data_IF_511579383016
#
_entry.id   IF_511579383016
#
_cell.length_a   1.000
_cell.length_b   1.000
_cell.length_c   1.000
_cell.angle_alpha   90.00
_cell.angle_beta   90.00
_cell.angle_gamma   90.00
#
_symmetry.space_group_name_H-M   'P 1'
#
loop_
_entity.id
_entity.type
_entity.pdbx_description
1 polymer ?
#
# COMPACT_ATOMS: atom_id res chain seq x y z
N UNK A 1 1.32 -2.63 -28.36
CA UNK A 1 0.64 -2.40 -27.38
C UNK A 1 -0.61 -3.99 -27.68
N UNK A 2 -0.97 -4.28 -28.05
CA UNK A 2 -2.29 -5.25 -28.19
C UNK A 2 -2.22 -6.37 -27.90
N UNK A 3 -0.41 -6.79 -27.66
CA UNK A 3 -0.02 -7.96 -26.70
C UNK A 3 -0.55 -7.68 -25.24
N UNK A 4 0.20 -6.59 -25.13
CA UNK A 4 0.31 -6.07 -23.54
C UNK A 4 -0.77 -5.76 -23.02
N UNK A 5 -1.63 -5.30 -24.00
CA UNK A 5 -3.66 -5.16 -23.83
C UNK A 5 -3.96 -6.83 -23.08
N UNK A 6 -3.91 -7.67 -23.64
CA UNK A 6 -3.76 -8.90 -23.88
C UNK A 6 -3.97 -9.83 -22.34
N UNK A 7 -1.89 -9.66 -22.37
CA UNK A 7 -1.56 -9.94 -21.00
C UNK A 7 -1.85 -9.43 -19.67
N UNK A 8 -2.18 -7.90 -19.65
CA UNK A 8 -3.12 -7.87 -18.49
C UNK A 8 -4.80 -7.57 -18.50
N UNK A 9 -4.95 -8.65 -19.61
CA UNK A 9 -6.61 -9.02 -19.20
C UNK A 9 -7.44 -8.09 -19.81
N UNK A 10 -7.10 -6.99 -20.38
CA UNK A 10 -8.02 -5.98 -21.35
C UNK A 10 -7.99 -6.64 -23.00
N UNK A 11 -9.83 -6.75 -22.98
CA UNK A 11 -9.76 -8.12 -24.58
C UNK A 11 -11.05 -7.02 -25.27
N UNK A 12 -11.42 -6.03 -24.54
CA UNK A 12 -12.76 -5.47 -24.77
C UNK A 12 -12.35 -4.36 -26.28
N UNK A 13 -11.20 -3.90 -26.23
CA UNK A 13 -10.70 -2.94 -26.97
C UNK A 13 -9.03 -3.10 -27.45
N UNK A 14 -8.85 -3.08 -28.72
CA UNK A 14 -7.80 -3.08 -29.46
C UNK A 14 -7.38 -1.86 -30.39
N UNK A 15 -6.08 -1.84 -30.48
CA UNK A 15 -5.37 -0.94 -31.86
C UNK A 15 -5.00 -0.97 -32.78
N UNK A 16 -5.53 -0.38 -34.03
CA UNK A 16 -5.51 -0.77 -35.06
C UNK A 16 -4.50 0.27 -36.32
N UNK A 17 -4.31 0.06 -37.60
CA UNK A 17 -3.65 1.01 -38.06
C UNK A 17 -4.41 2.12 -39.08
N UNK A 18 -4.56 2.95 -38.50
CA UNK A 18 -6.25 3.24 -39.55
C UNK A 18 -5.31 4.19 -40.71
N UNK A 19 -4.48 4.86 -41.05
CA UNK A 19 -3.75 5.78 -41.82
C UNK A 19 -2.09 5.31 -42.10
N UNK A 20 -1.59 6.02 -43.13
CA UNK A 20 0.20 5.73 -42.78
C UNK A 20 0.57 7.21 -41.43
N UNK A 21 0.75 6.23 -40.62
CA UNK A 21 1.78 6.63 -39.37
C UNK A 21 0.57 7.01 -38.25
N UNK A 22 -0.92 7.01 -38.57
CA UNK A 22 -2.30 6.93 -37.43
C UNK A 22 -2.46 5.58 -37.22
N UNK A 23 -2.85 5.37 -35.87
CA UNK A 23 -3.36 4.66 -35.56
C UNK A 23 -4.40 4.74 -34.83
N UNK A 24 -5.90 3.51 -34.77
CA UNK A 24 -7.02 4.32 -33.88
C UNK A 24 -7.20 3.08 -32.99
N UNK A 25 -8.23 2.90 -32.26
CA UNK A 25 -8.69 2.59 -30.68
C UNK A 25 -9.84 1.91 -31.39
N UNK A 26 -10.34 0.45 -31.11
CA UNK A 26 -11.77 0.17 -32.05
C UNK A 26 -11.86 -0.90 -30.45
N UNK A 27 -13.32 -1.00 -30.37
CA UNK A 27 -13.90 -1.72 -29.55
C UNK A 27 -14.75 -3.16 -30.56
N UNK A 28 -14.26 -4.19 -29.40
CA UNK A 28 -15.03 -5.81 -30.30
C UNK A 28 -16.03 -5.17 -30.38
N UNK A 29 -16.84 -5.44 -31.43
CA UNK A 29 -17.99 -5.32 -32.09
C UNK A 29 -18.69 -4.20 -32.77
N UNK A 30 -18.04 -3.04 -31.99
CA UNK A 30 -17.88 -1.17 -32.95
C UNK A 30 -17.26 -0.94 -33.88
N UNK A 31 -17.56 -0.13 -35.07
CA UNK A 31 -16.51 0.55 -35.99
C UNK A 31 -16.56 1.88 -35.30
N UNK A 32 -17.28 2.52 -34.43
CA UNK A 32 -16.77 3.88 -33.98
C UNK A 32 -15.37 3.99 -33.29
N UNK A 33 -14.73 5.36 -33.70
CA UNK A 33 -13.65 5.85 -32.52
C UNK A 33 -13.99 6.04 -31.17
N UNK A 34 -13.57 5.00 -30.71
CA UNK A 34 -14.09 5.08 -28.78
C UNK A 34 -12.75 5.77 -27.99
N UNK A 35 -12.16 6.22 -28.47
CA UNK A 35 -11.32 7.02 -27.62
C UNK A 35 -11.48 8.08 -26.28
N UNK A 36 -12.78 8.42 -27.03
CA UNK A 36 -13.83 9.81 -25.70
C UNK A 36 -14.60 9.24 -25.45
N UNK A 37 -14.60 7.03 -25.05
CA UNK A 37 -15.52 6.86 -24.14
C UNK A 37 -14.44 5.41 -23.28
N UNK A 38 -13.24 5.91 -23.54
CA UNK A 38 -12.24 5.16 -22.80
C UNK A 38 -12.71 6.12 -21.23
N UNK A 39 -12.09 5.19 -20.15
CA UNK A 39 -12.05 5.69 -18.89
C UNK A 39 -10.64 5.92 -18.76
N UNK A 40 -10.60 7.25 -17.47
CA UNK A 40 -9.20 7.62 -17.71
C UNK A 40 -8.20 6.56 -16.98
N UNK A 41 -8.01 5.14 -16.37
CA UNK A 41 -7.37 4.25 -16.35
C UNK A 41 -7.45 3.20 -17.83
N UNK A 42 -8.02 3.05 -18.83
CA UNK A 42 -7.89 2.77 -19.85
C UNK A 42 -6.48 3.93 -20.35
N UNK A 43 -7.16 5.04 -20.34
CA UNK A 43 -6.09 5.90 -21.28
C UNK A 43 -4.67 5.72 -20.53
N UNK A 44 -4.40 5.77 -19.19
CA UNK A 44 -3.28 5.04 -19.23
C UNK A 44 -3.07 4.44 -18.93
N UNK A 45 -3.00 3.14 -18.90
CA UNK A 45 -2.64 2.17 -19.49
C UNK A 45 -2.19 1.87 -20.91
N UNK A 46 -3.00 2.38 -22.00
CA UNK A 46 -2.31 2.73 -23.20
C UNK A 46 -1.30 3.71 -23.27
N UNK A 47 -1.46 4.52 -22.80
CA UNK A 47 -0.32 5.37 -22.25
C UNK A 47 1.10 4.79 -22.15
N UNK A 48 0.92 4.05 -21.06
CA UNK A 48 2.01 3.36 -20.22
C UNK A 48 2.66 2.25 -21.31
N UNK A 49 2.00 1.41 -22.22
CA UNK A 49 2.19 0.03 -23.01
C UNK A 49 2.97 1.19 -23.80
N UNK A 50 2.31 1.82 -24.81
CA UNK A 50 2.79 2.91 -25.68
C UNK A 50 4.31 3.55 -25.38
N UNK A 51 4.68 4.19 -24.13
CA UNK A 51 5.76 4.29 -23.44
C UNK A 51 6.86 3.52 -23.60
N UNK A 52 6.42 2.06 -23.02
CA UNK A 52 7.14 0.94 -22.96
C UNK A 52 7.64 0.23 -24.16
N UNK A 53 6.46 0.65 -24.90
CA UNK A 53 7.38 0.22 -26.66
C UNK A 53 8.05 1.12 -26.98
N UNK A 54 8.14 2.36 -27.21
CA UNK A 54 8.99 3.62 -27.53
C UNK A 54 10.27 2.90 -26.58
N UNK A 55 10.33 2.85 -25.52
CA UNK A 55 11.59 2.82 -25.01
C UNK A 55 12.53 1.44 -25.66
N UNK A 56 11.66 0.14 -25.92
CA UNK A 56 12.45 -0.59 -26.06
C UNK A 56 12.47 -0.76 -27.58
N UNK A 57 12.37 0.19 -27.67
CA UNK A 57 12.54 0.67 -29.46
C UNK A 57 14.03 1.08 -29.54
N UNK A 58 14.16 0.98 -31.26
CA UNK A 58 15.57 1.90 -31.20
C UNK A 58 15.50 3.21 -32.28
N UNK A 59 15.46 3.89 -32.19
CA UNK A 59 15.44 5.10 -33.02
C UNK A 59 15.95 5.14 -34.00
N UNK A 60 17.50 4.79 -34.02
CA UNK A 60 17.74 4.97 -35.38
C UNK A 60 18.64 3.77 -35.27
N UNK A 61 18.65 2.94 -36.68
CA UNK A 61 19.13 1.98 -36.96
C UNK A 61 20.88 1.59 -36.64
N UNK A 62 21.84 2.58 -36.28
CA UNK A 62 23.13 2.89 -35.54
C UNK A 62 22.82 3.27 -34.29
N UNK A 63 21.73 3.30 -33.33
CA UNK A 63 21.60 2.74 -32.01
C UNK A 63 22.30 1.16 -32.00
N UNK A 64 22.96 1.41 -31.38
CA UNK A 64 24.30 0.21 -31.20
C UNK A 64 23.35 -0.08 -29.34
N UNK A 65 23.82 -0.65 -28.42
CA UNK A 65 23.73 -1.09 -27.22
C UNK A 65 23.61 0.26 -26.20
N UNK A 66 23.04 1.64 -26.39
CA UNK A 66 22.81 2.68 -26.10
C UNK A 66 21.87 2.25 -24.54
N UNK A 67 22.69 2.40 -23.58
CA UNK A 67 21.76 2.29 -22.25
C UNK A 67 20.90 3.39 -21.54
N UNK A 68 19.49 2.79 -21.52
CA UNK A 68 18.28 3.71 -21.74
C UNK A 68 18.41 4.40 -19.74
N UNK A 69 18.04 5.65 -19.87
CA UNK A 69 17.31 5.70 -18.44
C UNK A 69 16.23 6.12 -18.59
N UNK A 70 15.30 5.40 -17.39
CA UNK A 70 13.43 5.66 -17.52
C UNK A 70 13.19 6.16 -16.29
N UNK A 71 12.39 6.82 -16.62
CA UNK A 71 11.83 8.40 -15.70
C UNK A 71 9.94 8.29 -15.77
N UNK A 72 9.51 7.28 -14.88
CA UNK A 72 8.07 7.02 -15.00
C UNK A 72 7.63 7.89 -14.00
N UNK A 73 6.73 8.50 -14.11
CA UNK A 73 5.31 9.45 -13.22
C UNK A 73 4.19 9.06 -13.13
N UNK A 74 4.47 8.43 -11.75
CA UNK A 74 3.12 8.41 -11.55
C UNK A 74 1.83 7.16 -12.31
N UNK A 75 2.42 6.33 -12.94
CA UNK A 75 1.82 5.29 -14.10
C UNK A 75 0.41 4.61 -13.59
N UNK A 76 0.06 4.99 -12.31
CA UNK A 76 -0.80 3.92 -11.72
C UNK A 76 -2.74 4.94 -11.09
N UNK A 77 -2.61 6.32 -10.97
CA UNK A 77 -3.57 6.77 -10.79
C UNK A 77 -4.60 6.57 -11.68
N UNK A 78 -6.23 6.40 -10.72
CA UNK A 78 -6.74 5.76 -11.23
C UNK A 78 -7.11 4.72 -11.77
N UNK A 79 -6.10 3.64 -11.42
CA UNK A 79 -6.08 2.22 -11.67
C UNK A 79 -6.78 1.52 -10.78
N UNK A 80 -7.56 0.10 -10.78
CA UNK A 80 -7.65 -0.99 -9.58
C UNK A 80 -6.98 -1.55 -9.41
N UNK A 81 -6.52 -2.22 -8.19
CA UNK A 81 -5.47 -2.73 -7.69
C UNK A 81 -4.94 -4.12 -8.56
N UNK A 82 -5.72 -5.08 -9.61
CA UNK A 82 -5.40 -5.15 -10.06
C UNK A 82 -4.30 -4.90 -11.51
N UNK A 83 -4.89 -3.95 -12.00
CA UNK A 83 -3.54 -3.25 -13.13
C UNK A 83 -2.99 -2.49 -12.45
N UNK A 84 -2.54 -1.73 -10.77
CA UNK A 84 -1.22 -1.46 -10.40
C UNK A 84 -0.34 -2.50 -10.46
N UNK A 85 -0.95 -4.00 -9.83
CA UNK A 85 0.18 -5.11 -9.70
C UNK A 85 0.46 -5.43 -10.94
N UNK A 86 -0.43 -5.17 -12.02
CA UNK A 86 0.31 -6.15 -13.69
C UNK A 86 1.07 -4.75 -14.14
N UNK A 87 0.92 -3.33 -14.22
CA UNK A 87 1.80 -2.50 -14.26
C UNK A 87 3.25 -2.46 -13.20
N UNK A 88 3.31 -2.71 -12.29
CA UNK A 88 4.02 -2.86 -11.64
C UNK A 88 5.07 -4.04 -11.69
N UNK A 89 4.43 -5.56 -11.99
CA UNK A 89 5.27 -6.66 -13.23
C UNK A 89 5.52 -6.16 -14.27
N UNK A 90 4.87 -5.06 -15.24
CA UNK A 90 5.78 -4.77 -16.16
C UNK A 90 6.75 -3.95 -16.12
N UNK A 91 6.69 -3.26 -15.32
CA UNK A 91 7.87 -2.49 -14.62
C UNK A 91 9.46 -3.24 -13.97
N UNK A 92 8.93 -4.05 -13.24
CA UNK A 92 9.67 -5.16 -12.70
C UNK A 92 10.64 -5.99 -14.16
N UNK A 93 9.67 -5.94 -15.11
CA UNK A 93 10.30 -7.01 -15.39
C UNK A 93 11.12 -6.29 -17.04
N UNK A 94 10.08 -5.26 -17.62
CA UNK A 94 11.08 -4.27 -18.97
C UNK A 94 11.90 -3.59 -18.80
N UNK A 95 11.80 -2.59 -17.15
CA UNK A 95 12.67 -1.95 -17.11
C UNK A 95 13.52 -2.26 -15.98
N UNK A 96 13.41 -2.53 -14.58
CA UNK A 96 14.55 -3.37 -13.73
C UNK A 96 15.27 -4.10 -13.99
N UNK A 97 14.76 -5.25 -14.79
CA UNK A 97 15.72 -6.44 -15.34
C UNK A 97 15.92 -6.29 -16.67
N UNK A 98 15.43 -5.25 -17.06
CA UNK A 98 15.94 -4.87 -18.67
C UNK A 98 17.42 -4.38 -19.27
N UNK A 99 18.30 -5.45 -20.41
CA UNK A 99 19.23 -5.27 -20.76
C UNK A 99 19.90 -4.24 -21.06
N UNK A 100 19.33 -3.33 -21.47
CA UNK A 100 19.61 -1.89 -21.91
C UNK A 100 19.26 -0.73 -21.05
N UNK A 101 19.08 -1.17 -19.94
CA UNK A 101 18.35 0.03 -18.68
C UNK A 101 19.72 0.21 -17.89
N UNK A 102 20.05 1.38 -17.95
CA UNK A 102 21.01 1.75 -16.77
C UNK A 102 20.50 2.57 -15.47
N UNK A 103 19.17 3.05 -16.17
CA UNK A 103 18.47 3.17 -14.62
C UNK A 103 17.18 3.37 -14.64
N UNK A 104 16.68 3.32 -13.27
CA UNK A 104 15.09 3.68 -13.27
C UNK A 104 14.83 4.96 -12.02
N UNK A 105 14.27 5.62 -12.62
CA UNK A 105 13.00 6.64 -11.51
C UNK A 105 11.85 6.41 -11.52
N UNK A 106 11.21 5.67 -10.62
CA UNK A 106 9.98 5.79 -10.69
C UNK A 106 9.21 6.42 -9.32
N UNK A 107 8.22 7.64 -9.34
CA UNK A 107 7.73 8.73 -8.67
C UNK A 107 6.35 8.12 -8.64
N UNK A 108 5.71 7.80 -6.97
CA UNK A 108 4.47 7.69 -7.43
C UNK A 108 3.84 8.14 -6.16
N UNK A 109 2.89 9.00 -5.50
CA UNK A 109 1.83 8.77 -4.49
C UNK A 109 1.50 7.95 -4.06
N UNK A 110 1.07 6.24 -4.95
CA UNK A 110 0.24 5.47 -4.19
C UNK A 110 1.15 4.89 -3.21
N UNK A 111 1.13 4.76 -1.88
CA UNK A 111 1.92 3.56 -1.02
C UNK A 111 1.76 2.05 -1.46
N UNK A 112 0.70 1.74 -2.38
CA UNK A 112 0.26 0.26 -2.66
C UNK A 112 1.18 -0.14 -3.52
N UNK A 113 1.67 0.93 -4.85
CA UNK A 113 2.36 0.69 -5.71
C UNK A 113 3.90 0.80 -5.49
N UNK A 114 4.14 1.82 -4.06
CA UNK A 114 5.81 1.20 -3.77
C UNK A 114 5.70 0.51 -3.05
N UNK A 115 4.96 -0.17 -2.27
CA UNK A 115 4.69 -1.72 -2.25
C UNK A 115 5.10 -2.69 -3.13
N UNK A 116 4.29 -2.39 -4.11
CA UNK A 116 4.34 -3.60 -5.31
C UNK A 116 6.17 -3.23 -6.11
N UNK A 117 6.20 -1.93 -6.11
CA UNK A 117 7.59 -2.18 -6.64
C UNK A 117 8.66 -2.31 -5.92
N UNK A 118 9.27 -2.27 -4.77
CA UNK A 118 10.00 -2.08 -3.90
C UNK A 118 9.88 -3.99 -2.77
N UNK A 119 11.39 -4.05 -3.10
CA UNK A 119 11.90 -5.63 -3.21
C UNK A 119 11.71 -5.55 -1.65
N UNK A 120 10.93 -6.58 -0.92
CA UNK A 120 11.14 -7.13 0.08
C UNK A 120 11.96 -7.88 0.85
N UNK A 121 13.13 -8.27 0.08
CA UNK A 121 14.38 -8.81 0.52
C UNK A 121 15.61 -7.70 0.98
N UNK A 122 15.46 -7.35 2.22
CA UNK A 122 16.62 -6.16 2.62
C UNK A 122 17.49 -6.30 1.89
N UNK A 123 18.46 -7.36 1.67
CA UNK A 123 19.90 -7.48 1.26
C UNK A 123 20.15 -6.42 -0.43
N UNK A 124 18.82 -7.42 -0.90
CA UNK A 124 18.62 -7.28 -2.48
C UNK A 124 17.67 -5.77 -2.65
N UNK A 125 17.70 -5.11 -1.77
CA UNK A 125 16.66 -3.85 -2.20
C UNK A 125 17.89 -2.88 -2.05
N UNK A 126 18.97 -2.76 -0.78
CA UNK A 126 19.94 -1.89 -0.50
C UNK A 126 21.04 -2.26 -1.36
N UNK A 127 21.15 -3.03 -2.27
CA UNK A 127 22.06 -3.44 -3.51
C UNK A 127 21.34 -2.62 -4.55
N UNK A 128 19.99 -2.32 -4.86
CA UNK A 128 19.35 -2.57 -6.21
C UNK A 128 18.66 -1.33 -6.10
N UNK A 129 18.45 -0.76 -5.12
CA UNK A 129 17.42 0.20 -4.94
C UNK A 129 17.79 1.53 -4.00
N UNK A 130 17.31 2.96 -4.17
CA UNK A 130 17.16 3.89 -3.69
C UNK A 130 16.09 4.52 -3.42
N UNK A 131 15.56 4.92 -1.86
CA UNK A 131 14.21 5.21 -1.72
C UNK A 131 14.36 6.62 -1.53
N UNK A 132 13.52 7.38 -2.00
CA UNK A 132 13.66 8.89 -1.58
C UNK A 132 11.83 9.40 -0.71
N UNK A 133 11.79 10.31 0.05
CA UNK A 133 10.49 11.10 0.51
C UNK A 133 10.82 12.40 -0.15
N UNK A 134 9.39 12.40 -1.64
CA UNK A 134 9.15 14.33 -1.55
C UNK A 134 8.24 14.76 -0.83
N UNK A 135 8.33 15.79 -0.27
CA UNK A 135 7.67 16.73 0.77
C UNK A 135 7.66 17.99 0.34
N UNK A 136 6.27 18.17 0.65
CA UNK A 136 6.00 19.49 0.08
C UNK A 136 5.31 20.85 1.12
N UNK A 137 6.40 21.88 1.49
CA UNK A 137 6.06 22.59 2.39
C UNK A 137 6.10 24.21 2.33
N UNK A 138 5.80 24.97 2.88
CA UNK A 138 5.93 26.12 2.88
C UNK A 138 7.30 27.48 2.16
N UNK A 139 8.49 26.35 2.28
CA UNK A 139 9.92 26.76 2.06
C UNK A 139 9.97 26.16 0.63
N UNK A 140 9.01 24.80 0.26
CA UNK A 140 9.58 24.42 -0.91
C UNK A 140 9.06 22.98 -1.22
N UNK A 141 9.86 22.18 -1.77
CA UNK A 141 9.90 21.36 -2.05
C UNK A 141 11.58 20.33 -1.25
N UNK A 142 11.07 19.42 -0.19
CA UNK A 142 12.94 18.79 -0.05
C UNK A 142 12.60 17.13 -0.30
N UNK A 143 13.52 16.63 -0.84
CA UNK A 143 13.82 15.53 -0.88
C UNK A 143 14.87 14.68 0.12
N UNK A 144 14.45 13.69 0.66
CA UNK A 144 15.10 13.00 1.95
C UNK A 144 15.08 11.31 1.24
N UNK A 145 16.35 10.94 1.53
CA UNK A 145 16.49 9.37 1.66
C UNK A 145 15.54 8.58 2.82
N UNK A 146 14.64 7.93 2.46
CA UNK A 146 14.08 6.96 3.70
C UNK A 146 14.28 5.73 3.54
N UNK A 147 14.10 5.02 4.50
CA UNK A 147 14.28 3.48 4.54
C UNK A 147 12.85 3.00 4.59
N UNK A 148 13.20 1.46 4.04
CA UNK A 148 11.70 0.87 3.64
C UNK A 148 10.89 0.57 4.93
N UNK A 149 11.38 0.79 6.10
CA UNK A 149 10.70 0.51 7.17
C UNK A 149 9.63 1.84 8.01
N UNK A 150 10.09 3.00 7.14
CA UNK A 150 9.60 4.32 7.35
C UNK A 150 7.98 4.26 7.08
N UNK A 151 7.93 3.44 6.05
CA UNK A 151 6.72 3.50 5.37
C UNK A 151 5.67 2.46 5.93
N UNK A 152 4.81 2.75 6.90
CA UNK A 152 3.89 1.92 7.50
C UNK A 152 2.35 2.27 7.20
N UNK A 153 1.77 1.06 7.15
CA UNK A 153 0.31 1.31 7.15
C UNK A 153 -0.30 1.82 8.57
N UNK A 154 -1.45 1.73 8.51
CA UNK A 154 -2.33 2.32 9.84
C UNK A 154 -2.27 1.33 10.83
N UNK A 155 -2.47 -0.12 10.74
CA UNK A 155 -2.22 -1.06 11.61
C UNK A 155 -0.75 -1.04 12.29
N UNK A 156 0.18 -0.81 11.54
CA UNK A 156 2.13 -0.76 12.33
C UNK A 156 2.05 0.45 12.70
N UNK A 157 1.45 1.54 11.91
CA UNK A 157 1.70 2.62 13.09
C UNK A 157 0.85 2.89 14.46
N UNK A 158 -0.34 2.14 14.43
CA UNK A 158 -0.84 1.83 15.98
C UNK A 158 -0.38 1.05 16.75
N UNK A 159 0.81 -0.18 16.12
CA UNK A 159 1.98 -0.57 17.09
C UNK A 159 2.66 0.54 17.07
N UNK A 160 3.25 0.67 16.57
CA UNK A 160 4.61 2.19 16.94
C UNK A 160 3.85 2.61 18.09
N UNK A 161 3.02 3.44 18.13
CA UNK A 161 2.08 4.11 19.68
C UNK A 161 2.16 3.22 20.59
N UNK A 162 1.38 2.44 20.45
CA UNK A 162 1.30 1.21 21.17
C UNK A 162 2.51 0.70 22.08
N UNK A 163 3.67 0.86 21.94
CA UNK A 163 5.24 0.19 22.06
C UNK A 163 6.17 1.50 22.17
N UNK A 164 5.52 2.34 22.66
CA UNK A 164 6.17 3.64 22.95
C UNK A 164 5.33 4.24 24.40
N UNK A 165 5.69 3.63 25.83
CA UNK A 165 5.14 4.24 26.66
C UNK A 165 5.41 5.84 26.99
N UNK A 166 5.80 6.15 26.18
CA UNK A 166 5.98 7.68 26.50
C UNK A 166 4.73 8.97 25.97
N UNK A 167 3.77 8.42 24.80
CA UNK A 167 3.01 8.52 24.38
C UNK A 167 1.86 8.93 25.29
N UNK A 168 0.98 10.03 24.80
CA UNK A 168 -0.32 9.89 25.80
C UNK A 168 -1.29 8.97 25.79
N UNK A 169 -1.61 8.88 27.09
CA UNK A 169 -2.09 7.40 27.56
C UNK A 169 -4.01 7.55 26.66
N UNK A 170 -4.48 8.63 26.00
CA UNK A 170 -5.68 8.93 25.65
C UNK A 170 -5.51 7.76 24.06
N UNK A 171 -4.14 8.53 23.71
CA UNK A 171 -3.70 7.83 22.25
C UNK A 171 -3.10 6.65 21.91
N UNK A 172 -2.36 6.28 23.34
CA UNK A 172 -1.83 4.38 23.35
C UNK A 172 -3.37 3.77 23.34
N UNK A 173 -4.37 4.08 24.39
CA UNK A 173 -5.61 2.95 24.47
C UNK A 173 -6.47 3.02 23.17
N UNK A 174 -6.69 4.14 22.17
CA UNK A 174 -7.31 4.30 21.16
C UNK A 174 -6.55 3.55 20.18
N UNK A 175 -5.08 3.62 20.10
CA UNK A 175 -4.51 2.97 18.72
C UNK A 175 -4.71 1.46 19.15
N UNK A 176 -4.69 1.10 20.66
CA UNK A 176 -5.15 -0.32 21.30
C UNK A 176 -6.31 -1.00 20.53
N UNK A 177 -7.49 -0.49 21.17
CA UNK A 177 -8.87 -0.42 20.28
C UNK A 177 -8.90 -0.25 18.81
N UNK A 178 -7.95 0.35 18.40
CA UNK A 178 -7.90 0.32 16.48
C UNK A 178 -7.69 -0.92 16.15
N UNK A 179 -6.27 -1.45 16.70
CA UNK A 179 -5.79 -2.77 16.61
C UNK A 179 -6.44 -3.82 16.72
N UNK A 180 -7.29 -4.03 17.83
CA UNK A 180 -8.59 -4.69 18.32
C UNK A 180 -9.36 -5.09 17.48
N UNK A 181 -10.34 -4.10 17.02
CA UNK A 181 -11.25 -3.83 15.98
C UNK A 181 -10.75 -3.78 14.55
N UNK A 182 -9.25 -3.51 14.08
CA UNK A 182 -8.88 -3.60 12.77
C UNK A 182 -8.28 -5.49 12.22
N UNK A 183 -7.99 -6.06 13.42
CA UNK A 183 -7.54 -7.16 13.29
C UNK A 183 -8.72 -8.32 13.58
N UNK A 184 -9.81 -8.09 14.38
CA UNK A 184 -10.75 -9.28 14.53
C UNK A 184 -11.27 -8.99 13.78
N UNK A 185 -11.80 -7.42 13.41
CA UNK A 185 -13.32 -7.46 12.66
C UNK A 185 -13.26 -7.44 11.45
N UNK A 186 -11.50 -6.98 11.24
CA UNK A 186 -11.22 -6.74 9.71
C UNK A 186 -10.49 -8.10 9.02
N UNK A 187 -9.85 -8.72 9.83
CA UNK A 187 -8.66 -9.45 9.25
C UNK A 187 -9.26 -10.73 9.71
N UNK A 188 -9.73 -10.93 10.68
CA UNK A 188 -10.38 -12.32 11.56
C UNK A 188 -11.27 -12.66 10.96
N UNK A 189 -12.62 -11.44 11.52
CA UNK A 189 -13.98 -11.56 10.94
C UNK A 189 -14.94 -12.54 12.20
N UNK A 190 -14.07 -12.22 12.91
CA UNK A 190 -14.36 -12.48 14.68
C UNK A 190 -15.73 -11.28 15.52
N UNK A 191 -15.99 -12.13 15.86
CA UNK A 191 -17.12 -10.95 16.73
C UNK A 191 -15.92 -10.67 17.67
N UNK A 192 -15.91 -9.75 18.44
CA UNK A 192 -14.96 -8.97 19.55
C UNK A 192 -16.29 -9.48 20.60
N UNK A 193 -17.07 -9.52 20.67
CA UNK A 193 -18.20 -9.91 21.97
C UNK A 193 -17.87 -11.07 22.60
N UNK A 194 -17.05 -12.16 21.43
CA UNK A 194 -16.90 -13.39 22.19
C UNK A 194 -15.72 -13.38 23.40
N UNK A 195 -14.38 -12.26 22.61
CA UNK A 195 -13.47 -12.53 23.21
C UNK A 195 -13.18 -11.89 24.40
N UNK A 196 -13.75 -10.82 24.67
CA UNK A 196 -14.28 -10.11 25.81
C UNK A 196 -14.84 -10.54 27.26
N UNK A 197 -15.81 -11.82 26.47
CA UNK A 197 -16.48 -12.88 27.54
C UNK A 197 -15.53 -13.82 28.43
N UNK A 198 -13.70 -13.76 28.16
CA UNK A 198 -12.74 -14.59 28.45
C UNK A 198 -13.01 -14.25 29.68
N UNK A 199 -12.87 -15.78 30.47
CA UNK A 199 -12.74 -15.73 32.42
C UNK A 199 -11.12 -14.65 32.98
N UNK A 200 -10.46 -14.77 32.12
CA UNK A 200 -9.11 -14.07 32.60
C UNK A 200 -9.27 -12.62 32.27
N UNK A 201 -10.20 -11.82 31.21
CA UNK A 201 -10.12 -10.69 31.18
C UNK A 201 -11.22 -9.84 32.38
N UNK A 202 -12.04 -11.19 32.99
CA UNK A 202 -13.19 -10.67 33.88
C UNK A 202 -12.30 -10.18 35.29
N UNK A 203 -10.97 -10.68 35.36
CA UNK A 203 -10.18 -9.82 36.65
C UNK A 203 -10.46 -8.45 36.18
N UNK A 204 -10.51 -7.86 37.74
CA UNK A 204 -10.64 -6.74 38.49
C UNK A 204 -9.51 -5.37 37.27
N UNK A 205 -7.87 -5.96 37.26
CA UNK A 205 -6.89 -5.51 36.27
C UNK A 205 -6.89 -5.11 35.20
N UNK A 206 -7.88 -5.71 34.81
CA UNK A 206 -8.36 -5.89 33.58
C UNK A 206 -9.73 -4.79 32.91
N UNK A 207 -10.53 -4.62 33.84
CA UNK A 207 -11.69 -3.89 34.01
C UNK A 207 -11.64 -2.47 33.13
N UNK A 208 -10.99 -1.67 33.41
CA UNK A 208 -11.04 -0.33 32.95
C UNK A 208 -10.64 -0.50 31.11
N UNK A 209 -9.80 -1.51 31.15
CA UNK A 209 -9.00 -1.90 29.82
C UNK A 209 -10.60 -2.05 28.61
N UNK A 210 -11.22 -3.70 29.62
CA UNK A 210 -11.98 -4.03 29.09
C UNK A 210 -13.38 -2.97 28.78
N UNK A 211 -13.66 -2.32 30.02
CA UNK A 211 -14.32 -1.38 29.59
C UNK A 211 -14.54 -0.25 28.73
N UNK A 212 -13.01 0.34 28.28
CA UNK A 212 -12.67 0.80 27.09
C UNK A 212 -12.81 0.66 25.51
N UNK A 213 -12.68 -0.68 25.58
CA UNK A 213 -12.64 -1.71 23.98
C UNK A 213 -13.92 -1.83 23.69
N UNK A 214 -14.39 -2.17 24.98
CA UNK A 214 -16.53 -2.48 24.92
C UNK A 214 -17.28 -1.57 24.74
N UNK A 215 -16.95 -0.20 24.69
CA UNK A 215 -17.43 0.98 23.88
C UNK A 215 -17.99 0.98 22.92
N UNK A 216 -19.31 0.59 22.66
CA UNK A 216 -19.76 0.34 21.46
C UNK A 216 -19.55 2.22 20.91
N UNK A 217 -19.59 2.16 19.45
CA UNK A 217 -19.06 3.40 18.74
C UNK A 217 -20.74 4.54 18.94
N UNK A 218 -21.82 4.27 19.26
CA UNK A 218 -23.19 4.90 19.12
C UNK A 218 -22.85 5.81 20.34
N UNK A 219 -22.17 5.78 21.14
CA UNK A 219 -22.28 6.87 22.29
C UNK A 219 -21.28 8.00 21.80
N UNK A 220 -22.34 9.07 21.39
CA UNK A 220 -21.88 10.61 21.35
C UNK A 220 -21.23 11.19 22.68
N UNK A 221 -21.66 10.61 23.55
CA UNK A 221 -21.49 10.44 25.68
C UNK A 221 -20.17 10.91 25.83
N UNK A 222 -19.39 12.02 26.05
CA UNK A 222 -18.30 11.99 26.58
C UNK A 222 -17.39 11.07 27.11
N UNK A 223 -16.08 11.08 26.61
CA UNK A 223 -15.61 9.75 27.22
C UNK A 223 -14.61 10.38 28.40
N UNK A 224 -15.25 10.33 29.85
CA UNK A 224 -14.80 11.15 30.99
C UNK A 224 -14.08 10.20 31.63
N UNK A 225 -12.65 9.63 30.72
CA UNK A 225 -11.94 8.98 31.48
C UNK A 225 -10.35 9.59 32.48
N UNK A 226 -10.21 9.29 33.03
CA UNK A 226 -9.38 10.24 33.45
C UNK A 226 -7.90 9.69 33.58
N UNK A 227 -7.66 9.93 32.24
CA UNK A 227 -6.44 9.06 32.11
C UNK A 227 -4.56 9.37 33.06
N UNK A 228 -4.86 10.15 34.12
CA UNK A 228 -4.43 10.35 34.87
C UNK A 228 -3.83 9.18 35.71
N UNK A 229 -4.69 7.91 36.06
CA UNK A 229 -5.06 6.69 36.07
C UNK A 229 -4.52 5.89 35.42
N UNK A 230 -4.09 5.75 34.06
CA UNK A 230 -4.25 5.30 33.01
C UNK A 230 -2.52 4.59 33.86
N UNK A 231 -2.99 2.61 33.81
CA UNK A 231 -2.21 1.67 33.63
C UNK A 231 -1.20 1.19 32.17
N UNK A 232 -0.69 1.52 32.08
CA UNK A 232 -0.13 1.14 30.76
C UNK A 232 0.26 -0.39 30.58
N UNK A 233 1.09 -1.14 31.62
CA UNK A 233 1.15 -2.46 31.90
C UNK A 233 0.08 -3.36 32.18
N UNK A 234 -1.26 -2.79 32.71
CA UNK A 234 -2.54 -3.11 32.43
C UNK A 234 -2.91 -3.38 31.31
N UNK A 235 -3.03 -2.18 30.34
CA UNK A 235 -3.60 -1.78 29.58
C UNK A 235 -2.83 -2.93 28.33
N UNK A 236 -1.92 -3.22 28.62
CA UNK A 236 -0.49 -3.53 27.52
C UNK A 236 -0.81 -5.17 27.59
N UNK A 237 -0.64 -5.98 28.75
CA UNK A 237 -1.18 -7.31 29.61
C UNK A 237 -2.80 -8.01 28.68
N UNK A 238 -3.43 -6.72 29.19
CA UNK A 238 -4.93 -6.87 28.25
C UNK A 238 -4.93 -7.15 27.04
N UNK A 239 -4.47 -6.41 26.46
CA UNK A 239 -4.09 -6.49 25.05
C UNK A 239 -3.46 -7.76 24.59
N UNK A 240 -2.47 -8.22 25.36
CA UNK A 240 -1.63 -9.59 25.11
C UNK A 240 -2.08 -10.85 25.01
N UNK A 241 -3.10 -10.82 26.18
CA UNK A 241 -4.08 -11.90 26.56
C UNK A 241 -5.38 -11.86 25.55
N UNK A 242 -5.91 -10.89 25.19
CA UNK A 242 -6.65 -10.91 24.06
C UNK A 242 -6.07 -11.80 23.00
N UNK A 243 -4.98 -11.41 22.25
CA UNK A 243 -4.29 -12.42 20.88
C UNK A 243 -4.26 -13.88 21.67
N UNK A 244 -3.74 -13.57 22.90
CA UNK A 244 -2.87 -15.20 23.22
C UNK A 244 -4.38 -16.13 23.54
N UNK A 245 -5.59 -15.86 24.02
CA UNK A 245 -6.64 -16.47 24.18
C UNK A 245 -7.83 -16.54 22.37
N UNK A 246 -6.70 -16.49 21.54
CA UNK A 246 -7.71 -16.01 20.45
C UNK A 246 -6.74 -16.69 19.40
N UNK A 247 -5.74 -17.45 20.31
CA UNK A 247 -5.00 -17.87 19.30
C UNK A 247 -3.29 -17.29 18.61
N UNK A 248 -3.80 -16.06 18.45
CA UNK A 248 -2.70 -15.08 17.89
C UNK A 248 -1.55 -14.46 18.76
N UNK A 249 -0.76 -15.57 19.81
CA UNK A 249 0.25 -15.36 20.48
C UNK A 249 1.19 -14.98 19.66
N UNK A 250 1.82 -15.35 18.76
CA UNK A 250 2.92 -14.96 17.79
C UNK A 250 2.84 -13.63 16.96
N UNK A 251 1.69 -13.54 16.33
CA UNK A 251 1.41 -11.93 15.92
C UNK A 251 1.87 -10.97 16.92
N UNK A 252 1.01 -11.33 17.95
CA UNK A 252 1.15 -10.23 19.28
C UNK A 252 2.98 -10.22 19.38
N UNK A 253 3.25 -11.46 19.41
CA UNK A 253 4.77 -11.22 19.85
C UNK A 253 6.01 -10.14 18.81
N UNK A 254 5.13 -10.62 17.40
CA UNK A 254 5.90 -10.07 16.17
C UNK A 254 5.36 -8.28 16.25
N UNK A 255 4.64 -7.89 16.69
CA UNK A 255 3.95 -6.58 16.58
C UNK A 255 4.45 -5.58 17.84
N UNK A 256 4.61 -6.56 18.61
CA UNK A 256 4.71 -5.69 20.58
C UNK A 256 6.69 -5.67 20.15
N UNK A 257 7.23 -6.26 19.56
CA UNK A 257 8.35 -6.35 19.59
C UNK A 257 9.00 -6.72 20.75
N UNK A 258 8.98 -7.94 21.22
CA UNK A 258 9.31 -8.73 22.41
C UNK A 258 9.45 -9.90 22.33
#
# INVERSE_FOLDING_TARGET
>A
INKGLVDIGITDFYIEKYEQDLYRIVRTGSDAPIFSSLSEGEKMIISFLYFRELFKGKQTADEGNVKKIAVIDDPVSSLSHIYVYNIGQLIKNDFFNGANVEQVFVLTHSLYFFYELVDSKHDRREETQLLFRLSKNTKGTTIEKMKYEEVQNDYQSYWSVINDEHQPPALIANCMRNVIEYFFNFVQKTDLSNVVQNKKLKEVRYQAFIRYINRESHSLGQNIIDFKEFDYAAFKDGLRLIFEEMGYREHYKKMSKI
#
